data_IF_618511922947
#
_entry.id   IF_618511922947
#
_cell.length_a   1.000
_cell.length_b   1.000
_cell.length_c   1.000
_cell.angle_alpha   90.00
_cell.angle_beta   90.00
_cell.angle_gamma   90.00
#
_symmetry.space_group_name_H-M   'P 1'
#
loop_
_entity.id
_entity.type
_entity.pdbx_description
1 polymer ?
#
# COMPACT_ATOMS: atom_id res chain seq x y z
N UNK A 1 40.98 -30.53 -11.59
CA UNK A 1 39.84 -30.06 -12.69
C UNK A 1 38.77 -29.61 -11.71
N UNK A 2 38.20 -28.87 -11.46
CA UNK A 2 37.82 -28.28 -10.59
C UNK A 2 36.75 -27.73 -10.97
N UNK A 3 35.14 -27.84 -10.87
CA UNK A 3 34.18 -26.79 -11.00
C UNK A 3 33.46 -26.54 -9.83
N UNK A 4 33.61 -25.53 -9.67
CA UNK A 4 33.02 -24.79 -9.01
C UNK A 4 31.53 -24.82 -8.79
N UNK A 5 30.50 -25.34 -8.10
CA UNK A 5 29.21 -25.13 -8.11
C UNK A 5 28.88 -24.27 -6.51
N UNK A 6 29.25 -22.95 -6.99
CA UNK A 6 28.93 -21.96 -5.94
C UNK A 6 28.27 -20.78 -5.82
N UNK A 7 27.08 -20.80 -6.58
CA UNK A 7 26.39 -19.49 -6.65
C UNK A 7 24.47 -19.68 -6.79
N UNK A 8 24.34 -20.44 -5.54
CA UNK A 8 23.04 -20.58 -5.78
C UNK A 8 22.74 -20.35 -3.90
N UNK A 9 23.37 -19.63 -3.46
CA UNK A 9 23.36 -19.79 -1.48
C UNK A 9 23.87 -18.55 -1.05
N UNK A 10 23.83 -17.16 -1.37
CA UNK A 10 24.64 -16.00 -1.09
C UNK A 10 23.22 -14.42 -0.83
N UNK A 11 22.76 -14.21 -1.42
CA UNK A 11 21.53 -13.42 -1.44
C UNK A 11 20.54 -13.19 0.13
N UNK A 12 20.75 -14.21 0.91
CA UNK A 12 20.36 -14.13 2.73
C UNK A 12 21.29 -12.93 3.27
N UNK A 13 22.41 -12.68 2.61
CA UNK A 13 23.38 -11.78 3.94
C UNK A 13 23.15 -10.18 3.29
N UNK A 14 22.33 -9.70 4.12
CA UNK A 14 22.50 -8.39 4.83
C UNK A 14 20.82 -8.02 5.86
N UNK A 15 20.73 -8.78 6.31
CA UNK A 15 19.30 -8.23 7.20
C UNK A 15 19.81 -7.43 7.98
N UNK A 16 19.63 -6.30 7.72
CA UNK A 16 19.65 -4.95 8.27
C UNK A 16 18.49 -4.61 8.79
N UNK A 17 18.51 -3.52 10.13
CA UNK A 17 16.97 -3.39 10.90
C UNK A 17 15.94 -3.67 9.53
N UNK A 18 14.48 -3.85 9.90
CA UNK A 18 13.25 -3.72 9.32
C UNK A 18 13.17 -2.31 8.56
N UNK A 19 13.31 -1.19 9.13
CA UNK A 19 13.60 -0.01 8.28
C UNK A 19 14.33 0.24 7.44
N UNK A 20 15.20 -0.92 7.26
CA UNK A 20 16.42 -0.37 6.08
C UNK A 20 16.25 -0.78 5.03
N UNK A 21 15.27 -2.15 5.21
CA UNK A 21 14.55 -2.76 4.08
C UNK A 21 13.51 -1.44 3.34
N UNK A 22 12.79 -0.48 4.02
CA UNK A 22 12.03 0.69 3.43
C UNK A 22 13.12 1.53 3.17
N UNK A 23 13.25 1.37 1.61
CA UNK A 23 13.72 2.26 0.96
C UNK A 23 13.16 2.90 0.11
N UNK A 24 13.14 4.27 0.07
CA UNK A 24 12.95 5.40 -1.22
C UNK A 24 13.61 5.63 -2.28
N UNK A 25 13.11 5.95 -3.13
CA UNK A 25 13.72 6.24 -4.60
C UNK A 25 13.01 7.33 -5.48
N UNK A 26 13.61 8.02 -6.03
CA UNK A 26 13.29 9.14 -6.95
C UNK A 26 12.81 8.53 -7.87
N UNK A 27 11.76 9.15 -8.57
CA UNK A 27 11.11 8.87 -9.50
C UNK A 27 11.93 8.98 -10.58
N UNK A 28 12.45 8.56 -11.93
CA UNK A 28 12.96 9.20 -13.05
C UNK A 28 12.34 9.95 -13.80
N UNK A 29 10.62 9.81 -13.99
CA UNK A 29 9.33 10.77 -14.93
C UNK A 29 9.26 12.05 -14.04
N UNK A 30 9.09 11.95 -12.77
CA UNK A 30 9.04 13.28 -11.94
C UNK A 30 9.74 13.58 -10.95
N UNK A 31 9.37 14.63 -9.82
CA UNK A 31 10.20 14.78 -8.55
C UNK A 31 9.46 14.33 -7.52
N UNK A 32 9.27 13.59 -7.79
CA UNK A 32 8.39 12.03 -6.56
C UNK A 32 9.22 11.31 -6.23
N UNK A 33 9.16 10.61 -4.58
CA UNK A 33 9.30 9.24 -4.80
C UNK A 33 8.62 8.23 -4.50
N UNK A 34 9.00 7.02 -4.47
CA UNK A 34 8.64 6.22 -4.23
C UNK A 34 8.81 5.21 -3.12
N UNK A 35 8.33 3.80 -3.01
CA UNK A 35 9.21 2.87 -2.08
C UNK A 35 9.26 1.89 -2.96
N UNK A 36 10.26 1.32 -2.62
CA UNK A 36 11.00 0.25 -3.07
C UNK A 36 10.56 -0.89 -3.00
N UNK A 37 9.73 -1.84 -4.00
CA UNK A 37 9.46 -2.91 -3.90
C UNK A 37 9.90 -3.98 -3.18
N UNK A 38 9.22 -4.59 -1.44
CA UNK A 38 9.69 -5.36 -0.24
C UNK A 38 9.22 -7.04 -1.28
N UNK A 39 10.20 -7.57 -1.58
CA UNK A 39 9.59 -9.40 -2.01
C UNK A 39 9.28 -10.21 -0.59
N UNK A 40 10.01 -10.07 0.55
CA UNK A 40 9.79 -10.33 1.61
C UNK A 40 8.21 -10.68 2.07
N UNK A 41 7.93 -12.15 2.25
CA UNK A 41 6.98 -12.14 3.33
C UNK A 41 7.12 -11.56 4.40
N UNK A 42 6.19 -10.67 5.38
CA UNK A 42 6.33 -10.08 6.20
C UNK A 42 5.37 -10.75 7.30
N UNK A 43 4.93 -10.81 8.66
CA UNK A 43 4.45 -10.65 9.25
C UNK A 43 3.71 -9.57 9.57
N UNK A 44 2.04 -10.33 9.98
CA UNK A 44 1.36 -8.89 10.31
C UNK A 44 1.99 -7.76 10.90
N UNK A 45 2.54 -7.62 12.04
CA UNK A 45 3.37 -6.51 12.26
C UNK A 45 4.21 -5.97 12.21
N UNK A 46 5.27 -6.72 11.10
CA UNK A 46 5.92 -6.24 10.58
C UNK A 46 5.55 -5.47 9.10
N UNK A 47 4.68 -5.94 8.44
CA UNK A 47 4.23 -5.27 7.64
C UNK A 47 3.81 -3.71 8.52
N UNK A 48 3.03 -3.62 9.31
CA UNK A 48 2.24 -2.71 10.36
C UNK A 48 3.55 -1.39 10.01
N UNK A 49 4.72 -2.20 11.02
CA UNK A 49 5.52 -1.11 10.98
C UNK A 49 6.37 -0.84 9.59
N UNK A 50 6.70 -1.54 9.13
CA UNK A 50 7.03 -1.03 7.33
C UNK A 50 5.96 0.07 6.57
N UNK A 51 4.23 -0.18 6.76
CA UNK A 51 3.81 0.60 6.01
C UNK A 51 3.46 2.23 6.99
N UNK A 52 4.28 2.12 8.39
CA UNK A 52 4.17 3.52 8.84
C UNK A 52 5.58 3.93 8.81
N UNK A 53 6.50 3.46 8.55
CA UNK A 53 7.49 3.78 8.39
C UNK A 53 7.71 4.58 6.47
N UNK A 54 7.17 3.76 5.69
CA UNK A 54 7.07 4.12 4.25
C UNK A 54 6.39 5.39 4.47
N UNK A 55 5.14 6.01 5.11
CA UNK A 55 4.16 6.98 4.88
C UNK A 55 5.40 8.04 5.44
N UNK A 56 6.13 7.91 6.32
CA UNK A 56 6.86 8.64 7.61
C UNK A 56 7.79 9.13 6.09
N UNK A 57 8.60 8.32 5.59
CA UNK A 57 9.58 8.59 4.26
C UNK A 57 8.70 9.38 2.75
N UNK A 58 7.72 8.56 2.59
CA UNK A 58 6.92 9.65 1.64
C UNK A 58 6.29 11.16 1.91
N UNK A 59 5.68 11.41 3.16
CA UNK A 59 5.25 12.63 3.89
C UNK A 59 6.62 13.28 3.67
N UNK A 60 7.76 13.13 4.24
CA UNK A 60 9.03 14.34 4.03
C UNK A 60 9.61 14.62 3.00
N UNK A 61 9.20 13.59 1.94
CA UNK A 61 9.80 14.14 0.46
C UNK A 61 8.58 13.99 -0.43
N UNK A 62 7.23 14.14 -0.30
CA UNK A 62 6.84 14.37 -1.67
C UNK A 62 5.15 15.32 -0.88
N UNK A 63 4.75 16.09 -1.84
CA UNK A 63 3.69 17.20 -1.63
C UNK A 63 2.34 16.60 -1.72
N UNK A 64 1.46 16.70 -0.94
CA UNK A 64 0.37 16.70 -1.60
C UNK A 64 -0.69 14.93 -0.79
N UNK A 65 -1.21 14.76 -1.75
CA UNK A 65 -2.29 13.28 -0.77
C UNK A 65 -1.10 12.13 -1.37
N UNK A 66 -0.69 11.13 -0.08
CA UNK A 66 -0.39 9.66 -0.41
C UNK A 66 -1.91 9.01 -0.54
N UNK A 67 -2.12 7.95 -1.13
CA UNK A 67 -3.10 7.07 -1.15
C UNK A 67 -2.45 5.64 -0.74
N UNK A 68 -3.12 4.95 -0.16
CA UNK A 68 -2.50 3.52 0.10
C UNK A 68 -3.42 2.31 0.02
N UNK A 69 -3.35 1.58 -0.98
CA UNK A 69 -4.46 0.62 -1.25
C UNK A 69 -3.86 -1.00 -0.62
N UNK A 70 -4.76 -0.73 0.42
CA UNK A 70 -4.61 -2.44 1.18
C UNK A 70 -5.48 -3.39 0.36
N UNK A 71 -5.03 -4.37 0.01
CA UNK A 71 -5.85 -5.57 -0.82
C UNK A 71 -5.40 -7.39 0.06
N UNK A 72 -6.25 -8.21 -0.40
CA UNK A 72 -5.89 -9.53 0.47
C UNK A 72 -7.37 -10.12 0.40
N UNK A 73 -7.48 -11.81 0.50
CA UNK A 73 -8.82 -11.91 0.87
C UNK A 73 -10.04 -11.96 1.79
N UNK A 74 -10.99 -12.28 2.02
CA UNK A 74 -12.18 -11.93 3.28
C UNK A 74 -10.99 -12.68 4.37
N UNK A 75 -11.22 -12.49 5.64
CA UNK A 75 -10.40 -13.08 6.92
C UNK A 75 -9.19 -12.58 6.75
N UNK A 76 -8.49 -11.82 6.21
CA UNK A 76 -7.25 -11.67 6.15
C UNK A 76 -6.57 -10.66 7.04
N UNK A 77 -7.28 -10.63 7.68
CA UNK A 77 -7.00 -9.03 8.87
C UNK A 77 -6.90 -7.76 8.62
N UNK A 78 -7.30 -7.79 6.64
CA UNK A 78 -7.53 -6.10 6.51
C UNK A 78 -8.21 -4.96 7.32
N UNK A 79 -9.37 -4.63 7.81
CA UNK A 79 -9.69 -4.14 8.71
C UNK A 79 -9.03 -3.48 9.81
N UNK A 80 -8.73 -5.10 10.94
CA UNK A 80 -7.79 -5.09 12.05
C UNK A 80 -6.31 -4.33 11.74
N UNK A 81 -5.84 -4.25 10.28
CA UNK A 81 -4.73 -3.76 9.97
C UNK A 81 -4.89 -1.93 9.98
N UNK A 82 -5.47 -1.94 9.04
CA UNK A 82 -6.18 -0.29 9.19
C UNK A 82 -6.48 0.59 10.12
N UNK A 83 -7.51 -0.49 11.09
CA UNK A 83 -7.39 0.11 12.30
C UNK A 83 -6.30 0.64 13.47
N UNK A 84 -5.62 -0.39 13.12
CA UNK A 84 -4.42 -0.39 13.59
C UNK A 84 -3.77 1.26 13.60
N UNK A 85 -3.57 1.46 12.14
CA UNK A 85 -2.96 2.70 11.10
C UNK A 85 -3.66 3.26 11.73
N UNK A 86 -5.33 3.71 12.04
CA UNK A 86 -5.60 4.91 11.97
C UNK A 86 -5.14 5.32 13.73
N UNK A 87 -5.70 4.46 14.77
CA UNK A 87 -5.32 4.50 15.88
C UNK A 87 -3.63 4.90 16.29
N UNK A 88 -2.64 4.49 15.41
CA UNK A 88 -1.31 4.72 15.23
C UNK A 88 -0.99 6.48 14.70
N UNK A 89 -1.75 6.22 13.81
CA UNK A 89 -1.88 7.93 12.69
C UNK A 89 -3.30 8.72 12.32
N UNK A 90 -4.05 8.90 13.56
CA UNK A 90 -5.28 9.83 13.67
C UNK A 90 -5.45 10.57 12.56
N UNK A 91 -4.64 11.33 11.77
CA UNK A 91 -4.26 12.05 10.88
C UNK A 91 -4.79 11.26 9.43
N UNK A 92 -4.77 10.25 9.18
CA UNK A 92 -5.13 8.87 8.13
C UNK A 92 -6.62 9.25 7.89
N UNK A 93 -7.07 9.15 6.79
CA UNK A 93 -8.63 8.80 6.56
C UNK A 93 -8.58 7.60 5.51
N UNK A 94 -9.78 6.28 6.03
CA UNK A 94 -9.84 5.04 5.44
C UNK A 94 -11.34 5.77 4.59
N UNK A 95 -10.79 5.27 3.60
CA UNK A 95 -12.01 4.84 2.52
C UNK A 95 -12.21 3.49 1.93
N UNK A 96 -13.19 2.80 2.88
CA UNK A 96 -13.60 1.64 2.38
C UNK A 96 -13.94 0.89 0.85
N UNK A 97 -13.22 0.03 0.44
CA UNK A 97 -13.59 -0.33 -0.93
C UNK A 97 -14.80 -1.04 -1.24
N UNK A 98 -15.51 -1.05 0.11
CA UNK A 98 -16.82 -1.95 0.31
C UNK A 98 -17.99 -1.04 -0.11
N UNK A 99 -18.00 0.26 0.29
CA UNK A 99 -18.68 1.48 0.39
C UNK A 99 -19.09 1.68 -1.28
N UNK A 100 -18.36 1.29 -2.19
CA UNK A 100 -18.05 1.38 -3.71
C UNK A 100 -19.08 0.23 -4.57
N UNK A 101 -18.94 -0.71 -3.55
CA UNK A 101 -19.59 -2.18 -4.26
C UNK A 101 -21.40 -2.08 -4.74
N UNK A 102 -21.33 -2.04 -5.69
CA UNK A 102 -22.90 -1.65 -6.59
C UNK A 102 -23.45 -2.75 -7.15
N UNK A 103 -24.35 -3.86 -5.60
CA UNK A 103 -24.74 -4.02 -5.63
C UNK A 103 -25.75 -4.75 -6.72
N UNK A 104 -26.15 -3.74 -8.19
CA UNK A 104 -26.79 -4.02 -9.17
C UNK A 104 -26.13 -4.61 -10.25
N UNK A 105 -25.17 -4.40 -9.98
CA UNK A 105 -23.81 -5.01 -11.01
C UNK A 105 -23.41 -6.23 -10.78
N UNK A 106 -23.57 -7.40 -9.80
CA UNK A 106 -23.40 -8.49 -9.55
C UNK A 106 -23.64 -9.27 -10.78
N UNK A 107 -22.33 -9.61 -11.50
CA UNK A 107 -22.85 -10.57 -12.52
C UNK A 107 -22.33 -11.95 -12.15
N UNK A 108 -23.30 -12.64 -11.53
CA UNK A 108 -23.18 -14.38 -12.10
C UNK A 108 -22.18 -14.43 -10.22
N UNK A 109 -22.67 -13.60 -8.97
CA UNK A 109 -22.29 -13.68 -7.58
C UNK A 109 -21.09 -13.15 -7.64
N UNK A 110 -20.08 -13.00 -8.39
CA UNK A 110 -18.97 -11.97 -8.16
C UNK A 110 -18.71 -10.61 -8.67
N UNK A 111 -18.42 -10.25 -7.51
CA UNK A 111 -17.73 -8.32 -7.12
C UNK A 111 -16.75 -8.35 -8.33
N UNK A 112 -15.91 -8.82 -8.79
CA UNK A 112 -14.67 -9.14 -9.48
C UNK A 112 -15.06 -8.53 -10.55
N UNK A 113 -15.87 -8.33 -11.24
CA UNK A 113 -15.92 -7.77 -12.88
C UNK A 113 -15.12 -6.62 -12.91
N UNK A 114 -14.68 -6.42 -14.55
CA UNK A 114 -13.78 -5.58 -15.06
C UNK A 114 -14.34 -4.02 -14.90
N UNK A 115 -15.91 -4.30 -15.63
CA UNK A 115 -16.53 -2.77 -15.20
C UNK A 115 -16.18 -2.43 -13.50
N UNK A 116 -16.52 -2.86 -12.61
CA UNK A 116 -16.99 -2.86 -11.70
C UNK A 116 -15.50 -1.65 -11.25
N UNK A 117 -14.48 -2.34 -11.73
CA UNK A 117 -12.57 -2.07 -11.23
C UNK A 117 -12.87 -0.39 -11.73
N UNK A 118 -13.16 0.33 -12.85
CA UNK A 118 -12.91 1.50 -13.66
C UNK A 118 -13.89 2.40 -13.02
N UNK A 119 -15.49 2.26 -12.22
CA UNK A 119 -16.02 2.87 -11.86
C UNK A 119 -15.17 3.08 -10.24
N UNK A 120 -14.91 1.62 -9.60
CA UNK A 120 -14.14 1.96 -8.09
C UNK A 120 -12.73 3.42 -8.45
N UNK A 121 -12.19 3.49 -9.82
CA UNK A 121 -11.25 4.33 -9.95
C UNK A 121 -11.69 5.77 -9.98
N UNK A 122 -12.73 6.04 -10.47
CA UNK A 122 -12.95 7.32 -10.51
C UNK A 122 -14.10 8.03 -9.33
N UNK A 123 -14.95 6.92 -8.64
CA UNK A 123 -15.44 7.45 -7.76
C UNK A 123 -14.34 8.01 -6.52
N UNK A 124 -13.65 7.10 -6.20
CA UNK A 124 -12.58 7.03 -4.99
C UNK A 124 -11.58 8.32 -5.43
N UNK A 125 -11.49 8.83 -6.62
CA UNK A 125 -10.40 9.60 -6.96
C UNK A 125 -10.88 10.84 -6.17
N UNK A 126 -12.52 11.49 -7.06
CA UNK A 126 -13.61 12.20 -6.57
C UNK A 126 -13.37 12.36 -5.12
N UNK A 127 -13.98 11.52 -4.42
CA UNK A 127 -13.94 11.54 -3.22
C UNK A 127 -12.81 11.83 -2.01
N UNK A 128 -11.44 11.28 -2.62
CA UNK A 128 -10.10 11.84 -2.52
C UNK A 128 -10.06 13.19 -2.39
N UNK A 129 -10.85 13.80 -3.55
CA UNK A 129 -10.02 15.29 -4.11
C UNK A 129 -11.36 15.88 -2.84
N UNK A 130 -12.75 15.47 -2.80
CA UNK A 130 -13.59 16.15 -2.21
C UNK A 130 -13.00 16.23 -0.73
N UNK A 131 -12.01 15.36 0.33
CA UNK A 131 -11.76 15.45 1.31
C UNK A 131 -10.54 16.28 1.37
N UNK A 132 -9.59 16.46 -0.14
CA UNK A 132 -8.49 17.39 -0.18
C UNK A 132 -9.18 19.11 -0.03
N UNK A 133 -10.11 19.25 -0.63
CA UNK A 133 -10.72 20.59 -0.46
C UNK A 133 -11.12 20.80 0.61
N UNK A 134 -12.09 19.53 1.98
CA UNK A 134 -12.42 20.09 3.31
C UNK A 134 -10.95 20.15 4.19
N UNK A 135 -9.98 19.77 3.82
CA UNK A 135 -8.89 20.05 4.75
C UNK A 135 -8.01 21.43 3.87
N UNK A 136 -8.35 22.04 3.28
CA UNK A 136 -8.15 23.18 3.09
C UNK A 136 -6.83 23.53 2.10
N UNK A 137 -6.28 22.87 1.51
CA UNK A 137 -5.00 22.30 0.81
C UNK A 137 -5.25 22.58 -0.27
#
# INVERSE_FOLDING_TARGET
MDTDTSDAESTSRRAGLLKDQVRLVKRKDCDRYEIVSIPDNLSFEKGFFIVIRACQLLVQKNDGLIMIGVAGPSGAGKTVFTEKILNFMPSVAVISMDNYNDASRIVDGNFDGKNAFTFFSQTVLRDASEYRLELGE
#
